data_IF_017818856252
#
_entry.id   IF_017818856252
#
_cell.length_a   1.000
_cell.length_b   1.000
_cell.length_c   1.000
_cell.angle_alpha   90.00
_cell.angle_beta   90.00
_cell.angle_gamma   90.00
#
_symmetry.space_group_name_H-M   'P 1'
#
loop_
_entity.id
_entity.type
_entity.pdbx_description
1 polymer ?
#
# COMPACT_ATOMS: atom_id res chain seq x y z
N UNK A 1 16.14 22.80 -2.01
CA UNK A 1 15.73 21.10 -1.10
C UNK A 1 15.55 20.40 -2.47
N UNK A 2 16.46 19.60 -2.71
CA UNK A 2 16.13 18.43 -4.11
C UNK A 2 14.81 17.69 -2.79
N UNK A 3 13.59 17.82 -2.91
CA UNK A 3 13.00 16.85 -1.92
C UNK A 3 12.84 15.44 -3.04
N UNK A 4 13.50 14.80 -2.23
CA UNK A 4 13.56 13.49 -2.92
C UNK A 4 12.23 12.95 -3.09
N UNK A 5 11.85 13.05 -4.64
CA UNK A 5 10.63 12.24 -4.96
C UNK A 5 10.02 11.23 -5.08
N UNK A 6 9.32 10.45 -4.08
CA UNK A 6 8.83 8.88 -4.23
C UNK A 6 9.07 8.74 -6.10
N UNK A 7 9.75 7.97 -6.33
CA UNK A 7 9.68 7.06 -7.37
C UNK A 7 8.36 6.25 -7.37
N UNK A 8 7.63 5.91 -6.46
CA UNK A 8 6.44 5.12 -6.50
C UNK A 8 4.82 6.03 -6.76
N UNK A 9 4.20 6.08 -7.45
CA UNK A 9 2.87 6.65 -7.18
C UNK A 9 1.58 5.28 -6.91
N UNK A 10 1.09 5.45 -5.70
CA UNK A 10 -0.07 4.12 -5.83
C UNK A 10 -1.38 4.82 -5.39
N UNK A 11 -2.52 4.24 -6.29
CA UNK A 11 -3.87 4.69 -6.18
C UNK A 11 -4.42 3.31 -6.01
N UNK A 12 -5.54 4.01 -5.04
CA UNK A 12 -6.92 2.59 -5.11
C UNK A 12 -8.09 3.00 -5.96
N UNK A 13 -8.56 2.59 -6.61
CA UNK A 13 -9.46 2.50 -7.85
C UNK A 13 -10.76 2.61 -7.54
N UNK A 14 -11.14 2.65 -6.42
CA UNK A 14 -12.11 2.76 -5.74
C UNK A 14 -12.08 3.40 -4.11
N UNK A 15 -13.58 4.28 -4.11
CA UNK A 15 -13.71 4.96 -3.18
C UNK A 15 -14.67 4.76 -2.24
N UNK A 16 -15.19 4.82 -1.24
CA UNK A 16 -16.39 5.14 -0.44
C UNK A 16 -17.20 4.14 -0.33
N UNK A 17 -18.81 3.56 -0.92
CA UNK A 17 -19.25 2.27 -0.32
C UNK A 17 -18.62 0.70 -1.46
N UNK A 18 -17.66 1.16 -1.97
CA UNK A 18 -17.23 0.03 -2.73
C UNK A 18 -15.78 -0.29 -2.69
N UNK A 19 -15.30 0.28 -1.83
CA UNK A 19 -13.95 0.04 -1.06
C UNK A 19 -13.28 -1.16 -1.51
N UNK A 20 -14.13 -2.50 -1.00
CA UNK A 20 -13.55 -3.47 -0.82
C UNK A 20 -13.91 -4.09 -2.42
N UNK A 21 -14.41 -3.38 -3.61
CA UNK A 21 -13.92 -3.96 -5.37
C UNK A 21 -13.25 -3.39 -5.59
N UNK A 22 -12.14 -2.62 -5.28
CA UNK A 22 -11.10 -1.83 -5.79
C UNK A 22 -9.84 -2.55 -6.26
N UNK A 23 -9.11 -1.90 -6.76
CA UNK A 23 -7.43 -2.57 -6.83
C UNK A 23 -6.39 -1.65 -7.21
N UNK A 24 -5.43 -2.23 -6.85
CA UNK A 24 -4.10 -1.26 -6.77
C UNK A 24 -3.95 -0.89 -7.99
N UNK A 25 -4.00 0.83 -8.31
CA UNK A 25 -2.69 1.13 -9.54
C UNK A 25 -1.85 1.63 -9.41
N UNK A 26 -0.72 1.00 -8.95
CA UNK A 26 0.71 1.48 -8.87
C UNK A 26 2.21 1.67 -10.22
N UNK A 27 2.24 2.50 -10.09
CA UNK A 27 3.55 3.10 -10.85
C UNK A 27 4.60 3.01 -10.47
N UNK A 28 5.98 2.69 -11.35
CA UNK A 28 7.44 3.18 -10.80
C UNK A 28 7.92 3.71 -11.75
N UNK A 29 8.50 4.80 -11.72
CA UNK A 29 8.88 6.49 -12.70
C UNK A 29 7.67 6.09 -13.65
N UNK A 30 6.77 5.98 -13.90
CA UNK A 30 5.20 6.27 -14.73
C UNK A 30 5.39 4.95 -15.11
N UNK A 31 5.70 3.89 -15.14
CA UNK A 31 5.63 2.76 -15.45
C UNK A 31 4.99 1.57 -14.98
N UNK A 32 3.85 1.00 -15.27
CA UNK A 32 3.06 0.25 -14.40
C UNK A 32 3.80 -0.91 -14.05
N UNK A 33 3.50 -0.93 -12.42
CA UNK A 33 3.88 -2.15 -11.50
C UNK A 33 3.19 -3.33 -11.63
N UNK A 34 2.55 -4.42 -12.36
CA UNK A 34 2.44 -5.54 -11.85
C UNK A 34 2.36 -6.30 -10.89
N UNK A 35 1.59 -6.03 -9.94
CA UNK A 35 1.10 -7.27 -8.31
C UNK A 35 0.56 -8.25 -8.74
N UNK A 36 1.12 -9.05 -7.66
CA UNK A 36 0.79 -10.39 -7.23
C UNK A 36 -1.05 -10.52 -7.84
N UNK A 37 -1.49 -11.05 -8.38
CA UNK A 37 -3.26 -10.97 -8.15
C UNK A 37 -3.98 -11.17 -6.79
N UNK A 38 -3.32 -12.22 -6.16
CA UNK A 38 -3.84 -12.42 -4.84
C UNK A 38 -3.70 -11.01 -4.37
N UNK A 39 -2.69 -9.92 -3.82
CA UNK A 39 -2.29 -8.86 -3.44
C UNK A 39 -3.37 -7.85 -4.29
N UNK A 40 -3.33 -8.01 -5.53
CA UNK A 40 -3.85 -6.23 -6.41
C UNK A 40 -4.82 -6.53 -5.92
N UNK A 41 -6.33 -6.94 -4.85
CA UNK A 41 -7.57 -6.51 -5.04
C UNK A 41 -7.91 -6.44 -3.76
N UNK A 42 -6.64 -6.71 -2.51
CA UNK A 42 -6.63 -6.56 -1.22
C UNK A 42 -6.36 -5.07 -0.61
N UNK A 43 -6.47 -4.88 0.26
CA UNK A 43 -5.34 -4.53 1.27
C UNK A 43 -3.85 -4.35 1.59
N UNK A 44 -3.32 -3.74 1.93
CA UNK A 44 -1.93 -3.74 1.62
C UNK A 44 -1.42 -4.08 3.16
N UNK A 45 -1.97 -4.12 4.52
CA UNK A 45 -2.16 -4.33 5.90
C UNK A 45 -0.98 -3.28 6.26
N UNK A 46 -0.29 -2.37 5.57
CA UNK A 46 0.33 -0.84 6.02
C UNK A 46 -0.13 -0.65 7.32
N UNK A 47 1.02 0.21 8.04
CA UNK A 47 0.15 0.44 9.64
C UNK A 47 -0.33 2.01 9.53
N UNK A 48 -1.37 1.99 9.70
CA UNK A 48 -2.48 3.68 9.78
C UNK A 48 -3.91 3.41 10.76
N UNK A 49 -4.02 4.56 10.74
CA UNK A 49 -5.63 4.60 11.47
C UNK A 49 -6.56 4.28 10.60
N UNK A 50 -7.64 3.44 10.55
CA UNK A 50 -8.36 3.10 9.83
C UNK A 50 -9.56 3.51 9.77
N UNK A 51 -10.23 4.45 11.01
CA UNK A 51 -11.00 4.85 11.52
C UNK A 51 -11.69 5.68 10.48
N UNK A 52 -12.92 6.04 10.01
CA UNK A 52 -13.76 7.19 9.36
C UNK A 52 -14.25 7.79 10.70
N UNK A 53 -14.59 7.23 11.85
CA UNK A 53 -15.27 8.17 12.65
C UNK A 53 -14.30 9.05 13.40
N UNK A 54 -13.04 7.63 14.00
CA UNK A 54 -12.67 9.11 15.01
C UNK A 54 -11.06 8.22 14.23
N UNK A 55 -10.22 9.53 13.35
CA UNK A 55 -8.79 9.08 12.87
C UNK A 55 -7.93 9.29 13.38
N UNK A 56 -8.19 9.79 15.24
CA UNK A 56 -6.82 10.46 15.73
C UNK A 56 -6.44 9.27 16.84
N UNK A 57 -7.55 8.32 16.79
CA UNK A 57 -7.84 7.00 17.89
C UNK A 57 -6.45 6.38 17.50
N UNK A 58 -5.73 5.93 18.00
CA UNK A 58 -4.57 5.14 18.16
C UNK A 58 -5.10 3.38 18.55
N UNK A 59 -6.14 3.32 19.35
CA UNK A 59 -7.23 1.89 19.41
C UNK A 59 -7.29 1.53 18.19
N UNK A 60 -7.67 2.41 17.07
CA UNK A 60 -8.14 1.75 15.86
C UNK A 60 -7.37 1.79 15.21
N UNK A 61 -5.65 1.95 15.46
CA UNK A 61 -4.24 1.45 14.56
C UNK A 61 -4.39 0.12 14.27
N UNK A 62 -3.86 -0.27 12.84
CA UNK A 62 -4.09 -1.40 12.44
C UNK A 62 -2.67 -1.80 11.30
N UNK A 63 -2.66 -3.27 11.27
CA UNK A 63 -1.04 -3.31 10.32
C UNK A 63 0.25 -3.11 11.18
N UNK A 64 1.17 -3.49 10.09
CA UNK A 64 2.25 -3.03 10.61
C UNK A 64 3.51 -1.88 10.17
N UNK A 65 4.14 -1.28 10.87
CA UNK A 65 5.28 -0.20 10.39
C UNK A 65 6.18 -0.51 9.76
N UNK A 66 6.58 0.42 9.29
CA UNK A 66 7.40 0.32 7.86
C UNK A 66 8.08 -1.09 7.87
N UNK A 67 9.11 -1.15 8.42
CA UNK A 67 9.96 -2.12 8.85
C UNK A 67 9.23 -3.29 8.83
N UNK A 68 8.46 -3.54 9.56
CA UNK A 68 7.81 -4.93 9.91
C UNK A 68 7.36 -5.42 8.84
N UNK A 69 6.28 -4.43 8.25
CA UNK A 69 5.84 -5.21 7.11
C UNK A 69 6.88 -5.21 5.79
N UNK A 70 7.80 -4.57 5.70
CA UNK A 70 8.79 -4.84 4.41
C UNK A 70 9.53 -6.62 5.16
N UNK A 71 10.07 -6.54 6.23
CA UNK A 71 10.44 -8.05 6.56
C UNK A 71 9.21 -9.42 6.14
N UNK A 72 8.18 -8.95 6.74
CA UNK A 72 6.79 -10.07 6.55
C UNK A 72 6.33 -9.94 5.31
N UNK A 73 7.15 -8.93 4.54
CA UNK A 73 6.14 -9.05 3.01
C UNK A 73 7.23 -9.57 1.85
N UNK A 74 8.71 -9.19 2.48
CA UNK A 74 9.65 -9.39 1.08
C UNK A 74 10.04 -10.88 0.79
N UNK A 75 9.10 -11.92 0.49
CA UNK A 75 9.47 -12.40 -0.14
C UNK A 75 8.74 -12.47 -1.92
N UNK A 76 7.04 -11.89 -1.88
CA UNK A 76 6.33 -11.51 -2.74
C UNK A 76 6.99 -10.25 -3.37
N UNK A 77 7.44 -9.15 -2.22
CA UNK A 77 7.91 -7.74 -2.53
C UNK A 77 9.53 -7.84 -3.66
N UNK A 78 9.69 -8.80 -2.93
CA UNK A 78 11.29 -9.50 -4.18
C UNK A 78 11.38 -10.09 -5.29
N UNK A 79 10.14 -11.05 -5.41
CA UNK A 79 9.75 -11.40 -6.60
C UNK A 79 9.16 -10.12 -7.60
N UNK A 80 8.35 -9.77 -7.38
CA UNK A 80 7.23 -8.55 -7.34
C UNK A 80 8.21 -7.19 -8.05
N UNK A 81 9.15 -7.13 -7.37
CA UNK A 81 10.41 -5.93 -8.12
C UNK A 81 11.41 -6.44 -9.22
N UNK A 82 11.48 -7.74 -8.83
CA UNK A 82 12.35 -8.28 -9.98
C UNK A 82 12.03 -8.14 -11.40
N UNK A 83 10.58 -9.28 -10.84
CA UNK A 83 9.78 -8.91 -12.15
C UNK A 83 9.35 -7.88 -13.24
N UNK A 84 8.83 -6.84 -12.30
CA UNK A 84 9.11 -5.37 -12.58
C UNK A 84 10.19 -4.19 -13.25
N UNK A 85 11.19 -5.00 -13.16
CA UNK A 85 12.91 -4.20 -12.95
C UNK A 85 13.19 -3.24 -12.44
N UNK A 86 12.56 -3.47 -10.92
CA UNK A 86 12.67 -2.05 -9.88
C UNK A 86 14.10 -3.18 -9.26
N UNK A 87 14.91 -1.72 -8.97
CA UNK A 87 15.68 -2.49 -8.07
C UNK A 87 15.54 -2.76 -6.61
N UNK A 88 16.38 -3.97 -6.11
CA UNK A 88 16.28 -4.52 -5.27
C UNK A 88 16.66 -3.66 -4.11
N UNK A 89 16.73 -2.59 -3.36
CA UNK A 89 17.22 -2.27 -2.93
C UNK A 89 16.50 -1.60 -1.83
N UNK A 90 17.19 -1.17 -0.19
CA UNK A 90 16.16 -0.54 1.13
C UNK A 90 15.17 0.73 0.90
N UNK A 91 15.61 1.49 -0.16
CA UNK A 91 15.24 2.79 -0.49
C UNK A 91 13.90 2.36 -1.30
N UNK A 92 14.31 1.21 -2.33
CA UNK A 92 12.94 1.05 -3.25
C UNK A 92 12.00 0.23 -2.23
N UNK A 93 12.60 -0.58 -1.41
CA UNK A 93 11.68 -1.29 -0.24
C UNK A 93 10.45 -0.56 0.60
N UNK A 94 11.47 0.48 0.87
CA UNK A 94 10.47 2.13 2.04
C UNK A 94 9.65 3.31 1.12
N UNK A 95 10.27 3.07 -0.64
CA UNK A 95 9.75 3.96 -1.19
C UNK A 95 8.49 3.63 -1.73
N UNK A 96 8.17 2.00 -1.85
CA UNK A 96 6.88 1.64 -1.91
C UNK A 96 6.13 1.43 -1.14
N UNK A 97 6.31 1.23 -0.09
CA UNK A 97 5.46 1.06 1.78
C UNK A 97 4.86 2.48 1.91
N UNK A 98 5.86 3.37 1.88
CA UNK A 98 5.29 4.88 1.67
C UNK A 98 4.11 5.82 0.37
N UNK A 99 4.54 4.70 -0.24
CA UNK A 99 3.33 5.25 -1.60
C UNK A 99 2.56 4.43 -1.23
N UNK A 100 2.16 3.06 -0.72
CA UNK A 100 0.94 2.18 -0.80
C UNK A 100 0.09 2.99 0.58
N UNK A 101 1.00 2.90 1.45
CA UNK A 101 0.46 3.35 3.15
C UNK A 101 -0.53 4.86 3.24
N UNK A 102 0.10 5.96 2.13
CA UNK A 102 -0.99 6.60 2.21
C UNK A 102 -2.34 6.65 1.53
N UNK A 103 -2.53 5.43 0.88
CA UNK A 103 -4.06 5.26 0.31
C UNK A 103 -4.08 3.76 0.71
N UNK A 104 -3.99 2.71 1.71
CA UNK A 104 -4.33 2.29 2.16
C UNK A 104 -5.52 2.20 2.83
N UNK A 105 -6.02 0.74 2.86
CA UNK A 105 -7.35 1.21 3.81
C UNK A 105 -7.92 -0.60 4.43
N UNK A 106 -8.82 -0.43 5.02
CA UNK A 106 -8.98 -1.53 5.63
C UNK A 106 -10.97 -2.40 5.19
N UNK A 107 -11.30 -3.38 5.38
CA UNK A 107 -12.83 -3.68 5.45
C UNK A 107 -13.58 -3.12 5.85
N UNK A 108 -12.84 -2.57 7.50
CA UNK A 108 -14.06 -1.45 8.29
C UNK A 108 -14.34 -0.62 7.75
N UNK A 109 -13.52 0.23 6.82
CA UNK A 109 -13.45 1.67 6.17
C UNK A 109 -14.53 1.78 5.07
N UNK A 110 -14.95 0.54 4.71
CA UNK A 110 -16.27 0.41 3.92
C UNK A 110 -17.72 0.67 4.63
N UNK A 111 -17.92 1.92 4.64
CA UNK A 111 -19.02 2.63 5.05
C UNK A 111 -20.80 1.49 4.69
N UNK A 112 -20.96 0.43 3.99
CA UNK A 112 -21.69 -1.04 4.41
C UNK A 112 -21.03 -2.19 4.46
N UNK A 113 -19.83 -2.06 5.25
CA UNK A 113 -20.14 -4.03 5.66
C UNK A 113 -20.70 -3.53 7.52
N UNK A 114 -21.49 -3.59 7.38
CA UNK A 114 -22.13 -4.13 9.01
C UNK A 114 -22.53 -5.31 8.84
#
# INVERSE_FOLDING_TARGET
MSGVTNPFTADWSRRGNLLCHGHWIITYEGRPVELPEARREKDMGTHGIYSIIDPEDETFADGLPEDEWIIENAEWLTDCFFDNAIPLDEANYRAFWKAINRQDWRCTSCAGCM
#
